data_IF_853847353542
#
_entry.id   IF_853847353542
#
_cell.length_a   1.000
_cell.length_b   1.000
_cell.length_c   1.000
_cell.angle_alpha   90.00
_cell.angle_beta   90.00
_cell.angle_gamma   90.00
#
_symmetry.space_group_name_H-M   'P 1'
#
loop_
_entity.id
_entity.type
_entity.pdbx_description
1 polymer ?
#
# COMPACT_ATOMS: atom_id res chain seq x y z
N UNK A 1 8.91 0.61 0.49
CA UNK A 1 9.05 1.29 1.85
C UNK A 1 9.95 0.36 2.74
N UNK A 2 10.73 1.29 3.68
CA UNK A 2 12.04 0.18 4.13
C UNK A 2 11.42 -0.52 5.27
N UNK A 3 11.78 -1.85 5.26
CA UNK A 3 11.36 -2.62 6.16
C UNK A 3 12.88 -3.11 6.85
N UNK A 4 12.45 -3.01 8.03
CA UNK A 4 13.88 -3.35 8.40
C UNK A 4 14.19 -5.21 8.44
N UNK A 5 13.34 -5.63 8.13
CA UNK A 5 13.27 -7.25 8.01
C UNK A 5 13.72 -8.03 6.87
N UNK A 6 13.58 -7.27 5.79
CA UNK A 6 14.48 -7.21 4.06
C UNK A 6 15.82 -7.26 3.82
N UNK A 7 16.45 -7.03 5.00
CA UNK A 7 17.90 -6.56 4.70
C UNK A 7 18.19 -6.09 3.43
N UNK A 8 17.41 -4.77 2.99
CA UNK A 8 17.94 -3.71 1.73
C UNK A 8 19.28 -3.01 1.82
N UNK A 9 19.17 -2.64 2.95
CA UNK A 9 19.99 -1.67 3.41
C UNK A 9 21.32 -2.01 3.90
N UNK A 10 21.39 -3.64 4.12
CA UNK A 10 22.25 -4.35 4.60
C UNK A 10 22.13 -5.70 4.44
N UNK A 11 22.41 -6.24 3.00
CA UNK A 11 22.09 -7.87 2.71
C UNK A 11 23.03 -8.62 3.34
N UNK A 12 24.13 -7.75 3.68
CA UNK A 12 25.08 -8.91 4.49
C UNK A 12 25.54 -9.04 5.81
N UNK A 13 24.38 -8.69 6.60
CA UNK A 13 24.45 -8.54 7.54
C UNK A 13 25.35 -7.90 8.52
N UNK A 14 26.75 -7.15 7.47
CA UNK A 14 27.99 -6.81 8.30
C UNK A 14 27.82 -5.32 9.16
N UNK A 15 27.16 -4.39 8.37
CA UNK A 15 27.10 -3.39 9.26
C UNK A 15 26.39 -3.73 10.98
N UNK A 16 24.93 -4.80 10.92
CA UNK A 16 24.22 -4.79 12.05
C UNK A 16 25.30 -5.82 12.78
N UNK A 17 26.16 -6.41 12.32
CA UNK A 17 26.86 -7.20 13.78
C UNK A 17 27.91 -6.59 13.45
N UNK A 18 28.52 -5.74 13.36
CA UNK A 18 29.68 -4.58 13.42
C UNK A 18 28.91 -3.28 15.00
N UNK A 19 27.96 -2.83 14.93
CA UNK A 19 27.10 -1.87 15.77
C UNK A 19 26.02 -2.71 16.76
N UNK A 20 26.23 -3.91 16.81
CA UNK A 20 24.94 -4.89 17.22
C UNK A 20 26.03 -5.97 17.75
N UNK A 21 27.35 -6.26 18.71
CA UNK A 21 28.18 -7.32 18.77
C UNK A 21 27.68 -8.84 19.43
N UNK A 22 26.42 -8.58 19.85
CA UNK A 22 25.57 -9.46 20.81
C UNK A 22 25.05 -10.80 19.45
N UNK A 23 24.55 -9.85 18.43
CA UNK A 23 24.22 -10.72 17.29
C UNK A 23 25.21 -10.92 16.07
N UNK A 24 26.55 -11.04 16.65
CA UNK A 24 27.49 -10.87 15.48
C UNK A 24 27.95 -13.04 15.04
N UNK A 25 27.48 -13.26 16.30
CA UNK A 25 27.54 -15.03 15.73
C UNK A 25 27.00 -15.18 14.90
N UNK A 26 25.44 -15.07 15.02
CA UNK A 26 24.60 -15.76 14.56
C UNK A 26 24.99 -16.32 12.26
N UNK A 27 24.61 -17.47 12.36
CA UNK A 27 25.34 -17.59 10.94
C UNK A 27 24.81 -17.36 9.90
N UNK A 28 23.42 -16.92 9.96
CA UNK A 28 22.43 -16.21 8.28
C UNK A 28 22.13 -14.76 8.48
N UNK A 29 22.72 -14.44 7.36
CA UNK A 29 22.20 -12.86 7.09
C UNK A 29 20.66 -12.49 7.57
N UNK A 30 20.00 -13.34 7.16
CA UNK A 30 18.34 -13.01 7.29
C UNK A 30 18.22 -12.99 8.80
N UNK A 31 18.80 -14.03 10.18
CA UNK A 31 18.46 -14.34 11.20
C UNK A 31 19.52 -12.77 11.87
N UNK A 32 19.74 -12.23 11.81
CA UNK A 32 20.72 -10.66 12.02
C UNK A 32 19.72 -9.95 11.97
N UNK A 33 18.79 -9.79 10.48
CA UNK A 33 17.76 -9.21 10.26
C UNK A 33 16.34 -9.43 11.98
N UNK A 34 16.26 -10.63 12.13
CA UNK A 34 15.23 -11.54 12.12
C UNK A 34 15.72 -12.52 13.64
N UNK A 35 16.07 -12.45 14.71
CA UNK A 35 16.76 -12.98 15.72
C UNK A 35 15.72 -13.64 16.71
N UNK A 36 14.49 -13.19 16.06
CA UNK A 36 13.23 -14.02 16.77
C UNK A 36 12.67 -14.70 16.00
N UNK A 37 13.18 -15.11 14.19
CA UNK A 37 12.85 -16.12 13.74
C UNK A 37 13.62 -16.97 13.82
N UNK A 38 14.80 -17.08 14.48
CA UNK A 38 16.35 -18.27 14.41
C UNK A 38 15.76 -19.06 15.69
N UNK A 39 16.02 -20.57 14.91
CA UNK A 39 16.10 -21.79 15.68
C UNK A 39 16.72 -21.46 17.54
N UNK A 40 15.85 -22.05 18.49
CA UNK A 40 16.85 -21.75 20.05
C UNK A 40 17.82 -22.35 19.80
N UNK A 41 18.33 -23.39 19.42
CA UNK A 41 19.31 -24.17 19.08
C UNK A 41 20.82 -22.83 18.06
N UNK A 42 20.13 -22.33 17.27
CA UNK A 42 21.03 -21.15 16.82
C UNK A 42 21.57 -20.28 17.66
N UNK A 43 20.16 -19.81 18.10
CA UNK A 43 20.30 -18.58 19.08
C UNK A 43 21.57 -19.16 20.35
N UNK A 44 21.31 -20.26 21.25
CA UNK A 44 21.96 -20.71 22.16
C UNK A 44 23.71 -20.49 21.62
N UNK A 45 23.90 -21.44 20.35
CA UNK A 45 25.28 -21.65 19.67
C UNK A 45 25.85 -19.78 19.17
N UNK A 46 25.00 -18.80 19.24
CA UNK A 46 25.24 -17.86 18.79
C UNK A 46 25.40 -16.90 20.12
N UNK A 47 24.98 -17.24 21.56
CA UNK A 47 25.06 -16.90 22.64
C UNK A 47 23.94 -15.56 22.84
N UNK A 48 22.69 -15.90 21.98
CA UNK A 48 21.52 -14.78 22.02
C UNK A 48 20.29 -15.38 22.90
N UNK A 49 19.86 -14.61 23.85
CA UNK A 49 19.11 -15.17 24.92
C UNK A 49 18.24 -13.53 24.77
N UNK A 50 16.72 -14.16 24.16
CA UNK A 50 15.74 -12.78 23.60
C UNK A 50 15.36 -12.90 25.14
N UNK A 51 15.23 -11.33 25.27
CA UNK A 51 14.75 -10.80 26.51
C UNK A 51 15.43 -10.45 27.63
N UNK A 52 17.26 -11.16 27.42
CA UNK A 52 18.24 -10.70 28.17
C UNK A 52 19.33 -10.19 27.42
N UNK A 53 20.28 -10.82 26.45
CA UNK A 53 21.14 -10.58 25.77
C UNK A 53 20.40 -9.54 24.63
N UNK A 54 19.57 -9.95 24.11
CA UNK A 54 18.86 -9.46 23.13
C UNK A 54 17.42 -8.59 23.13
N UNK A 55 17.23 -7.94 23.34
CA UNK A 55 15.37 -7.96 23.93
C UNK A 55 14.49 -8.59 22.98
N UNK A 56 13.14 -8.41 23.57
CA UNK A 56 11.91 -9.21 22.48
C UNK A 56 11.92 -7.78 21.79
N UNK A 57 10.99 -8.38 20.53
CA UNK A 57 10.34 -6.70 19.60
C UNK A 57 9.20 -6.06 20.43
N UNK A 58 9.33 -4.89 20.59
CA UNK A 58 8.31 -3.86 20.91
C UNK A 58 6.88 -4.17 20.50
N UNK A 59 7.32 -4.13 18.60
CA UNK A 59 5.91 -4.72 17.61
C UNK A 59 6.61 -6.19 17.09
N UNK A 60 5.47 -6.51 17.44
CA UNK A 60 5.40 -8.28 16.54
C UNK A 60 4.42 -7.99 15.21
N UNK A 61 3.23 -7.30 15.22
CA UNK A 61 2.67 -7.08 14.21
C UNK A 61 2.63 -5.81 13.38
N UNK A 62 3.94 -5.67 12.46
CA UNK A 62 4.64 -4.49 12.07
C UNK A 62 3.59 -4.16 10.97
N UNK A 63 2.67 -4.75 10.03
CA UNK A 63 1.97 -4.13 9.26
C UNK A 63 0.78 -3.75 9.31
N UNK A 64 -0.13 -4.43 10.81
CA UNK A 64 -0.93 -4.05 11.46
C UNK A 64 -0.40 -2.69 12.15
N UNK A 65 0.43 -2.10 13.10
CA UNK A 65 1.21 -1.06 13.45
C UNK A 65 1.51 0.08 12.52
N UNK A 66 2.13 -0.58 11.18
CA UNK A 66 2.35 0.10 10.14
C UNK A 66 0.09 1.02 9.69
N UNK A 67 -0.35 0.26 9.57
CA UNK A 67 -1.81 0.77 8.88
C UNK A 67 -2.45 1.85 10.04
N UNK A 68 -2.24 1.20 11.63
CA UNK A 68 -2.74 2.41 12.19
C UNK A 68 -1.73 3.96 12.53
N UNK A 69 -0.42 3.47 12.12
CA UNK A 69 -0.07 4.95 11.76
C UNK A 69 -0.32 5.62 10.81
N UNK A 70 -0.47 4.63 9.37
CA UNK A 70 -0.75 5.73 8.33
C UNK A 70 -2.41 5.83 8.10
N UNK A 71 -3.17 5.46 9.62
CA UNK A 71 -4.50 5.84 9.40
C UNK A 71 -4.41 7.56 10.85
N UNK A 72 -3.29 7.47 11.11
CA UNK A 72 -3.04 8.40 12.38
C UNK A 72 -2.71 9.59 11.60
N UNK A 73 -2.10 9.49 10.25
CA UNK A 73 -1.62 10.50 9.71
C UNK A 73 -2.97 11.06 9.03
N UNK A 74 -3.65 10.32 7.86
CA UNK A 74 -4.48 10.89 7.19
C UNK A 74 -5.70 11.38 8.10
N UNK A 75 -5.75 10.67 9.30
CA UNK A 75 -6.82 11.42 9.95
C UNK A 75 -6.48 12.94 10.54
N UNK A 76 -5.06 13.04 10.67
CA UNK A 76 -4.49 14.65 11.33
C UNK A 76 -4.91 15.40 9.81
N UNK A 77 -4.46 14.66 8.28
CA UNK A 77 -4.76 15.41 7.25
C UNK A 77 -5.82 15.42 7.14
N UNK A 78 -6.89 15.07 7.27
CA UNK A 78 -8.29 14.95 7.47
C UNK A 78 -8.91 15.90 7.64
N UNK A 79 -8.34 16.72 8.99
CA UNK A 79 -8.46 17.70 9.91
C UNK A 79 -8.13 18.76 8.91
N UNK A 80 -6.95 18.71 8.35
CA UNK A 80 -6.21 19.96 7.78
C UNK A 80 -6.60 20.17 6.22
N UNK A 81 -7.83 20.09 5.70
CA UNK A 81 -7.55 20.12 4.46
C UNK A 81 -7.77 21.30 3.51
N UNK A 82 -7.15 22.75 4.29
CA UNK A 82 -6.89 23.58 3.91
C UNK A 82 -4.77 23.56 3.45
N UNK A 83 -4.18 22.43 3.95
CA UNK A 83 -3.06 22.49 4.01
C UNK A 83 -3.30 21.53 2.93
N UNK A 84 -4.28 20.94 2.46
CA UNK A 84 -3.64 19.64 1.04
C UNK A 84 -4.24 20.24 -0.38
N UNK A 85 -3.70 20.14 -1.23
CA UNK A 85 -3.35 20.53 -2.78
C UNK A 85 -4.92 19.62 -3.23
N UNK A 86 -5.70 20.30 -4.13
CA UNK A 86 -6.32 19.56 -5.38
C UNK A 86 -6.38 17.41 -5.49
N UNK A 87 -4.76 17.32 -5.42
CA UNK A 87 -4.46 16.23 -6.11
C UNK A 87 -3.74 15.66 -4.59
N UNK A 88 -3.87 15.85 -3.45
CA UNK A 88 -3.67 15.59 -2.17
C UNK A 88 -2.22 15.34 -2.02
N UNK A 89 -1.27 16.94 -2.15
CA UNK A 89 0.37 17.02 -2.04
C UNK A 89 -0.29 17.85 -0.67
N UNK A 90 0.76 17.87 0.05
CA UNK A 90 0.90 19.20 1.11
C UNK A 90 1.84 20.94 0.62
N UNK A 91 0.42 21.17 1.36
CA UNK A 91 0.76 22.79 0.57
C UNK A 91 1.75 23.23 1.73
N UNK A 92 2.51 24.38 1.26
CA UNK A 92 3.91 25.00 1.84
C UNK A 92 3.40 26.51 1.88
N UNK A 93 3.61 27.52 2.07
CA UNK A 93 3.87 29.12 2.17
C UNK A 93 4.83 29.73 2.24
N UNK A 94 5.39 30.15 1.35
CA UNK A 94 7.03 30.85 1.45
C UNK A 94 7.09 32.36 1.70
N UNK A 95 8.37 32.29 2.74
CA UNK A 95 8.45 33.76 3.01
C UNK A 95 7.48 35.07 1.66
N UNK A 96 8.23 34.56 0.34
CA UNK A 96 7.60 35.51 -0.44
C UNK A 96 5.98 35.63 -0.93
N UNK A 97 5.38 35.14 0.07
CA UNK A 97 3.98 34.50 0.03
C UNK A 97 3.70 33.99 -1.23
N UNK A 98 4.32 33.12 -1.95
CA UNK A 98 3.89 32.04 -2.46
C UNK A 98 3.57 30.57 -1.98
N UNK A 99 2.88 29.86 -2.66
CA UNK A 99 2.56 28.56 -2.18
C UNK A 99 3.24 27.42 -3.39
N UNK A 100 3.56 26.27 -2.53
CA UNK A 100 4.36 25.42 -3.45
C UNK A 100 3.92 24.22 -2.86
N UNK A 101 4.04 23.30 -3.81
CA UNK A 101 3.55 21.61 -3.14
C UNK A 101 5.20 21.18 -2.57
N UNK A 102 4.97 19.85 -1.99
CA UNK A 102 5.74 18.93 -1.22
C UNK A 102 5.37 17.76 -1.55
N UNK A 103 7.17 17.28 -1.69
CA UNK A 103 6.29 16.01 -1.64
C UNK A 103 5.98 15.01 -0.82
N UNK A 104 4.92 14.27 -1.29
CA UNK A 104 3.56 13.31 -0.41
C UNK A 104 3.84 12.59 -0.90
N UNK A 105 4.02 11.16 0.13
CA UNK A 105 4.20 9.96 -0.92
C UNK A 105 2.41 9.46 -1.05
N UNK A 106 2.42 8.76 -2.03
CA UNK A 106 0.81 8.40 -2.61
C UNK A 106 -0.21 7.72 -1.46
N UNK A 107 0.68 6.74 -0.30
CA UNK A 107 -0.38 6.42 0.62
C UNK A 107 -0.80 7.51 1.41
N UNK A 108 -0.60 8.78 1.28
CA UNK A 108 -1.06 9.94 2.20
C UNK A 108 -1.44 10.90 1.30
N UNK A 109 -1.76 10.81 0.08
CA UNK A 109 -2.42 11.86 -0.70
C UNK A 109 -4.01 11.68 -0.81
N UNK A 110 -4.36 11.51 0.46
CA UNK A 110 -5.69 11.03 1.22
C UNK A 110 -6.50 10.02 0.34
N UNK A 111 -7.20 8.98 1.07
CA UNK A 111 -8.16 9.14 2.02
C UNK A 111 -8.27 8.45 2.80
N UNK A 112 -8.85 9.36 4.05
CA UNK A 112 -9.72 8.05 4.67
C UNK A 112 -11.46 9.04 4.84
N UNK A 113 -11.95 8.95 3.90
CA UNK A 113 -12.92 10.23 3.44
C UNK A 113 -12.57 11.71 3.41
N UNK A 114 -11.11 12.19 3.29
CA UNK A 114 -10.84 13.59 2.93
C UNK A 114 -10.74 13.79 1.39
N UNK A 115 -10.63 12.69 0.72
CA UNK A 115 -10.70 12.74 -1.38
C UNK A 115 -9.96 13.08 -2.19
N UNK A 116 -8.49 12.90 -2.35
CA UNK A 116 -8.25 12.71 -3.48
C UNK A 116 -6.90 12.12 -4.06
N UNK A 117 -7.49 10.64 -3.67
CA UNK A 117 -6.44 9.77 -4.55
C UNK A 117 -7.04 9.33 -6.21
N UNK A 118 -6.97 9.92 -7.20
CA UNK A 118 -7.41 9.86 -8.37
C UNK A 118 -6.71 10.30 -9.46
N UNK A 119 -6.41 9.14 -9.97
CA UNK A 119 -5.39 9.23 -11.31
C UNK A 119 -6.54 9.08 -12.68
N UNK A 120 -6.59 10.51 -13.76
CA UNK A 120 -7.61 10.46 -14.62
C UNK A 120 -6.22 10.78 -16.03
N UNK A 121 -6.77 9.64 -17.16
CA UNK A 121 -5.78 8.39 -17.87
C UNK A 121 -4.92 9.09 -18.82
N UNK A 122 -3.77 8.37 -19.20
CA UNK A 122 -3.18 8.36 -20.00
C UNK A 122 -3.89 8.60 -21.67
N UNK A 123 -3.52 10.09 -21.74
CA UNK A 123 -4.20 10.48 -23.34
C UNK A 123 -5.19 11.20 -23.11
N UNK A 124 -4.60 12.70 -22.64
CA UNK A 124 -5.13 13.38 -23.54
C UNK A 124 -4.62 13.95 -24.80
N UNK A 125 -5.75 13.02 -25.89
CA UNK A 125 -5.44 13.08 -27.26
C UNK A 125 -6.73 12.99 -27.77
N UNK A 126 -6.83 14.66 -28.20
CA UNK A 126 -7.94 15.41 -29.58
C UNK A 126 -9.56 14.82 -29.17
N UNK A 127 -10.18 16.32 -29.01
CA UNK A 127 -11.53 16.60 -30.19
C UNK A 127 -12.44 16.55 -29.89
N UNK A 128 -13.46 16.99 -29.94
CA UNK A 128 -14.26 17.95 -30.55
C UNK A 128 -15.88 17.63 -30.44
N UNK A 129 -16.33 18.18 -29.98
CA UNK A 129 -17.73 19.09 -30.31
C UNK A 129 -19.70 18.40 -29.65
N UNK A 130 -19.91 19.50 -29.05
CA UNK A 130 -21.71 19.66 -28.91
C UNK A 130 -22.74 19.17 -29.87
N UNK A 131 -23.23 18.49 -29.77
CA UNK A 131 -24.71 18.80 -30.05
C UNK A 131 -25.76 18.46 -29.42
N UNK A 132 -27.16 19.11 -29.24
CA UNK A 132 -28.37 19.40 -28.28
C UNK A 132 -28.99 18.07 -29.27
N UNK A 133 -30.19 17.79 -28.61
CA UNK A 133 -32.04 17.14 -29.42
C UNK A 133 -32.15 16.09 -29.51
N UNK A 134 -32.89 15.37 -28.74
CA UNK A 134 -34.26 15.47 -28.79
C UNK A 134 -34.82 14.31 -29.91
N UNK A 135 -36.03 13.44 -29.69
CA UNK A 135 -36.93 12.85 -29.98
C UNK A 135 -36.96 11.45 -30.76
N UNK A 136 -37.27 10.46 -30.04
CA UNK A 136 -38.03 9.63 -30.36
C UNK A 136 -38.30 8.94 -31.88
N UNK A 137 -38.45 7.94 -32.31
CA UNK A 137 -39.66 7.28 -32.95
C UNK A 137 -39.61 5.85 -33.32
N UNK A 138 -40.63 4.98 -33.14
CA UNK A 138 -41.52 3.72 -33.49
C UNK A 138 -40.11 2.93 -34.11
N UNK A 139 -40.39 1.55 -33.74
CA UNK A 139 -41.22 0.44 -34.23
C UNK A 139 -40.92 -0.43 -35.25
N UNK A 140 -41.14 -1.69 -34.50
CA UNK A 140 -41.67 -2.59 -35.42
C UNK A 140 -41.61 -4.71 -35.13
N UNK A 141 -42.74 -4.69 -35.46
CA UNK A 141 -43.51 -5.95 -34.80
C UNK A 141 -43.34 -7.34 -35.62
N UNK A 142 -43.60 -8.02 -34.70
CA UNK A 142 -43.52 -9.59 -35.52
C UNK A 142 -42.19 -10.37 -35.44
N UNK A 143 -42.76 -12.06 -35.67
CA UNK A 143 -43.95 -12.58 -35.02
C UNK A 143 -43.50 -13.67 -34.45
N UNK A 144 -44.01 -15.19 -33.62
CA UNK A 144 -43.66 -15.45 -33.02
C UNK A 144 -43.69 -17.43 -33.71
N UNK A 145 -42.72 -18.02 -34.00
CA UNK A 145 -43.13 -19.60 -33.78
C UNK A 145 -42.70 -20.55 -33.42
N UNK A 146 -43.46 -21.21 -32.51
CA UNK A 146 -43.06 -22.32 -31.53
C UNK A 146 -42.89 -23.39 -32.15
N UNK A 147 -42.26 -24.42 -31.65
CA UNK A 147 -42.09 -25.96 -31.79
C UNK A 147 -40.89 -26.53 -30.89
N UNK A 148 -40.77 -26.87 -30.05
CA UNK A 148 -41.74 -28.13 -28.92
C UNK A 148 -40.69 -29.39 -28.90
N UNK A 149 -40.36 -30.27 -28.31
CA UNK A 149 -40.07 -31.62 -27.70
C UNK A 149 -38.33 -31.89 -28.42
N UNK A 150 -38.04 -33.45 -27.32
CA UNK A 150 -38.02 -33.46 -26.15
C UNK A 150 -37.33 -34.57 -25.95
N UNK A 151 -36.43 -34.34 -24.28
CA UNK A 151 -35.62 -35.88 -24.88
C UNK A 151 -35.15 -36.91 -25.39
N UNK A 152 -33.84 -37.61 -24.77
CA UNK A 152 -33.33 -38.66 -23.99
C UNK A 152 -32.32 -38.45 -24.05
N UNK A 153 -31.90 -39.49 -23.05
CA UNK A 153 -30.78 -39.71 -22.07
C UNK A 153 -30.61 -41.10 -22.52
N UNK A 154 -28.66 -41.64 -22.71
CA UNK A 154 -28.69 -42.83 -21.99
C UNK A 154 -26.97 -42.95 -22.90
N UNK A 155 -26.03 -42.80 -21.79
CA UNK A 155 -25.40 -44.32 -21.33
C UNK A 155 -24.49 -45.35 -22.45
N UNK A 156 -23.40 -44.80 -23.04
CA UNK A 156 -22.76 -45.85 -22.13
C UNK A 156 -21.01 -45.41 -22.49
#
# INVERSE_FOLDING_TARGET
ILSPETASQDPTGKYTRRWVPELAKLPTKNLVHRPWEAPKQVLAEAGVVLGETYPHRVITALKAERAKSVAAVLAMRGQAQDANSDRGYDMVKLPNGQSTVVFTKKEYRIDEFGNSLREPPRGAGAGGVESEAGSNVRSKSGSKAKKSAKARRARR
#
